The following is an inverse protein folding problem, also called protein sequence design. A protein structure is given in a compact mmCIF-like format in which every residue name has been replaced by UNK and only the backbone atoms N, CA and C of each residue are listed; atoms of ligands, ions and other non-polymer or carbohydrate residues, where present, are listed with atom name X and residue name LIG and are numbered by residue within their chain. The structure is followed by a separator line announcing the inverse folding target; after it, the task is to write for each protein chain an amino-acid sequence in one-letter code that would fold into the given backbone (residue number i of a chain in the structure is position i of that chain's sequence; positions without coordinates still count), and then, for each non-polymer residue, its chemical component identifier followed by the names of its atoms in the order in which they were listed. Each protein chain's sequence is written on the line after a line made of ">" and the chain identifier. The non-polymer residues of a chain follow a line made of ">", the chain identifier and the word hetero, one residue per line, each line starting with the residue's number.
data_IF_095688984879
#
_entry.id   IF_095688984879
#
_cell.length_a   1.000
_cell.length_b   1.000
_cell.length_c   1.000
_cell.angle_alpha   90.00
_cell.angle_beta   90.00
_cell.angle_gamma   90.00
#
_symmetry.space_group_name_H-M   'P 1'
#
loop_
_entity.id
_entity.type
_entity.pdbx_description
1 polymer ?
#
# COMPACT_ATOMS: atom_id res chain seq x y z
N UNK A 1 24.13 -21.52 -9.01
CA UNK A 1 23.20 -21.06 -7.95
C UNK A 1 22.72 -20.03 -8.76
N UNK A 2 21.00 -21.04 -9.03
CA UNK A 2 20.28 -20.38 -9.98
C UNK A 2 19.03 -21.03 -9.20
N UNK A 3 18.13 -20.34 -9.04
CA UNK A 3 16.25 -21.14 -8.98
C UNK A 3 15.96 -22.01 -10.02
N UNK A 4 14.81 -22.31 -10.06
CA UNK A 4 13.98 -23.10 -11.55
C UNK A 4 13.70 -21.86 -12.32
N UNK A 5 13.70 -21.09 -12.26
CA UNK A 5 13.49 -20.05 -13.35
C UNK A 5 14.92 -19.13 -13.95
N UNK A 6 15.98 -19.01 -13.10
CA UNK A 6 16.79 -18.46 -13.76
C UNK A 6 17.11 -17.42 -12.53
N UNK A 7 15.78 -16.94 -11.85
CA UNK A 7 16.06 -15.87 -10.85
C UNK A 7 16.43 -15.70 -9.50
N UNK A 8 17.41 -14.63 -9.10
CA UNK A 8 17.91 -14.43 -7.79
C UNK A 8 16.87 -13.45 -7.10
N UNK A 9 16.88 -13.89 -5.62
CA UNK A 9 16.33 -12.62 -4.87
C UNK A 9 18.06 -11.68 -4.56
N UNK A 10 17.81 -10.82 -4.56
CA UNK A 10 18.84 -9.64 -4.22
C UNK A 10 18.58 -9.00 -3.10
N UNK A 11 19.30 -8.93 -1.84
CA UNK A 11 18.98 -8.01 -1.25
C UNK A 11 19.79 -6.56 -0.85
N UNK A 12 19.67 -5.69 -0.32
CA UNK A 12 20.46 -4.49 -0.48
C UNK A 12 20.61 -3.90 1.55
N UNK A 13 20.75 -4.33 2.06
CA UNK A 13 21.36 -3.86 3.12
C UNK A 13 22.05 -2.21 3.61
N UNK A 14 21.41 -1.42 4.14
CA UNK A 14 21.90 -0.17 4.48
C UNK A 14 21.72 0.31 6.05
N UNK A 15 22.72 0.44 6.43
CA UNK A 15 23.10 0.99 7.83
C UNK A 15 22.59 2.58 8.08
N UNK A 16 21.45 3.04 8.64
CA UNK A 16 21.17 4.26 8.46
C UNK A 16 21.12 5.29 9.79
N UNK A 17 22.14 6.21 9.35
CA UNK A 17 23.10 6.96 10.27
C UNK A 17 22.34 8.23 10.93
N UNK A 18 23.09 8.95 12.16
CA UNK A 18 22.28 9.83 12.71
C UNK A 18 23.35 10.98 12.46
N UNK A 19 23.40 12.23 12.32
CA UNK A 19 22.74 13.27 11.46
C UNK A 19 22.62 11.87 10.23
N UNK A 20 21.53 12.51 9.43
CA UNK A 20 21.03 11.78 8.19
C UNK A 20 22.13 12.36 7.11
N UNK A 21 23.11 11.64 6.16
CA UNK A 21 24.20 12.10 5.54
C UNK A 21 25.22 10.66 5.49
N UNK A 22 25.65 10.51 4.59
CA UNK A 22 27.19 9.24 4.21
C UNK A 22 28.42 9.71 5.02
N UNK A 23 28.11 9.56 5.70
CA UNK A 23 29.77 9.58 7.12
C UNK A 23 29.88 7.92 6.75
N UNK A 24 31.15 7.55 6.63
CA UNK A 24 32.19 6.34 6.37
C UNK A 24 31.87 6.02 8.38
N UNK A 25 31.12 4.43 8.08
CA UNK A 25 31.17 4.14 9.47
C UNK A 25 32.67 3.96 10.39
N UNK A 26 32.76 3.79 11.43
CA UNK A 26 33.65 3.62 12.81
C UNK A 26 33.95 2.31 12.39
N UNK A 27 35.46 1.91 11.74
CA UNK A 27 35.96 0.66 11.77
C UNK A 27 35.85 -0.40 12.60
N UNK A 28 35.22 -0.40 13.74
CA UNK A 28 34.97 -1.56 14.43
C UNK A 28 33.61 -1.39 14.23
N UNK A 29 32.56 -0.25 13.89
CA UNK A 29 30.98 -0.36 13.68
C UNK A 29 30.81 -1.25 12.38
N UNK A 30 31.49 -0.80 11.34
CA UNK A 30 31.58 -1.39 10.42
C UNK A 30 31.84 -2.80 10.32
N UNK A 31 32.97 -3.22 10.87
CA UNK A 31 33.47 -4.70 11.09
C UNK A 31 32.13 -5.36 11.70
N UNK A 32 31.56 -5.25 13.40
CA UNK A 32 30.55 -5.62 13.34
C UNK A 32 29.14 -6.11 13.26
N UNK A 33 28.88 -4.79 12.14
CA UNK A 33 27.53 -4.73 11.58
C UNK A 33 27.97 -5.61 10.18
N UNK A 34 29.07 -6.02 9.35
CA UNK A 34 29.64 -7.38 8.72
C UNK A 34 29.18 -8.31 8.67
N UNK A 35 30.41 -8.46 9.98
CA UNK A 35 30.31 -9.87 10.98
C UNK A 35 28.65 -10.88 11.30
N UNK A 36 27.67 -9.67 11.46
CA UNK A 36 26.61 -10.03 11.69
C UNK A 36 25.50 -10.52 10.78
N UNK A 37 26.25 -9.76 9.36
CA UNK A 37 25.23 -9.62 7.91
C UNK A 37 25.93 -11.21 7.99
N UNK A 38 27.40 -10.96 7.27
CA UNK A 38 27.83 -12.02 6.95
C UNK A 38 27.33 -13.37 7.50
N UNK A 39 27.97 -13.59 9.08
CA UNK A 39 27.40 -14.74 9.08
C UNK A 39 25.96 -15.04 9.08
N UNK A 40 24.79 -14.27 9.14
CA UNK A 40 23.62 -14.35 9.17
C UNK A 40 23.18 -15.38 7.39
N UNK A 41 24.18 -13.97 6.66
CA UNK A 41 23.98 -14.37 5.30
C UNK A 41 24.31 -16.01 4.71
N UNK A 42 25.26 -16.55 5.62
CA UNK A 42 25.46 -17.69 5.57
C UNK A 42 24.53 -18.88 5.60
N UNK A 43 24.27 -18.48 6.99
CA UNK A 43 22.93 -19.73 7.84
C UNK A 43 22.08 -19.55 6.27
N UNK A 44 21.11 -18.66 5.92
CA UNK A 44 20.74 -19.17 4.97
C UNK A 44 20.96 -19.09 3.69
N UNK A 45 22.83 -19.35 2.94
CA UNK A 45 22.57 -19.79 1.93
C UNK A 45 23.48 -18.68 0.74
N UNK A 46 23.20 -17.61 1.35
CA UNK A 46 23.28 -15.60 0.80
C UNK A 46 24.57 -16.27 0.51
N UNK A 47 24.87 -15.18 -0.74
CA UNK A 47 26.26 -15.01 -1.27
C UNK A 47 26.42 -13.19 -0.97
N UNK A 48 27.88 -13.08 -0.54
CA UNK A 48 27.41 -11.36 -0.55
C UNK A 48 28.83 -10.81 -1.53
N UNK A 49 28.38 -9.27 -2.65
CA UNK A 49 28.75 -9.42 -3.75
C UNK A 49 28.88 -7.70 -3.20
N UNK A 50 29.91 -7.03 -4.09
CA UNK A 50 29.97 -5.56 -3.91
C UNK A 50 29.54 -4.78 -4.57
N UNK A 51 28.55 -4.34 -4.14
CA UNK A 51 27.95 -3.06 -5.11
C UNK A 51 28.51 -2.55 -6.37
N UNK A 52 29.84 -1.96 -5.53
CA UNK A 52 30.81 -0.85 -6.00
C UNK A 52 32.19 -1.06 -5.49
N UNK A 53 33.39 -0.84 -6.54
CA UNK A 53 34.66 -0.66 -6.14
C UNK A 53 35.05 0.09 -5.05
N UNK A 54 33.93 1.06 -4.32
CA UNK A 54 34.49 2.94 -3.76
C UNK A 54 33.19 2.41 -2.16
N UNK A 55 32.81 2.20 -2.61
CA UNK A 55 31.75 2.19 -0.88
C UNK A 55 31.82 1.47 -0.16
N UNK A 56 33.43 0.45 -0.06
CA UNK A 56 33.29 -0.49 1.49
C UNK A 56 32.88 0.24 2.71
N UNK A 57 33.01 1.28 3.08
CA UNK A 57 32.85 1.96 4.57
C UNK A 57 31.29 2.66 4.42
N UNK A 58 30.41 2.55 3.57
CA UNK A 58 28.90 3.21 3.71
C UNK A 58 27.97 2.78 4.46
N UNK A 59 28.42 1.57 5.20
CA UNK A 59 27.31 0.33 5.63
C UNK A 59 25.88 -0.22 4.57
N UNK A 60 26.97 -0.48 3.68
CA UNK A 60 26.33 -0.89 2.67
C UNK A 60 26.52 -2.53 2.22
N UNK A 61 25.85 -3.58 2.30
CA UNK A 61 26.22 -4.53 1.79
C UNK A 61 24.75 -5.46 0.98
N UNK A 62 25.18 -5.98 -0.17
CA UNK A 62 24.45 -6.58 -1.36
C UNK A 62 24.90 -8.46 -0.97
N UNK A 63 23.66 -8.89 -1.32
CA UNK A 63 23.55 -10.21 -0.99
C UNK A 63 22.50 -10.87 -2.18
N UNK A 64 22.95 -12.12 -2.62
CA UNK A 64 21.67 -12.60 -3.58
C UNK A 64 22.03 -13.98 -2.77
N UNK A 65 20.74 -14.62 -2.94
CA UNK A 65 19.77 -16.12 -2.50
C UNK A 65 19.16 -16.60 -3.81
N UNK A 66 19.88 -17.88 -3.71
CA UNK A 66 18.78 -18.67 -4.80
C UNK A 66 17.15 -18.20 -4.07
N UNK A 67 16.54 -18.34 -3.05
CA UNK A 67 15.10 -18.66 -2.82
C UNK A 67 14.97 -16.99 -1.94
N UNK A 68 13.50 -16.51 -2.59
CA UNK A 68 13.29 -15.40 -1.66
C UNK A 68 13.16 -15.55 -0.47
N UNK A 69 12.68 -16.61 0.00
CA UNK A 69 12.01 -17.16 1.62
C UNK A 69 13.55 -16.64 2.23
N UNK A 70 14.35 -17.40 1.64
CA UNK A 70 16.12 -17.23 2.47
C UNK A 70 16.55 -16.01 2.57
N UNK A 71 16.14 -15.18 1.61
CA UNK A 71 16.67 -14.08 1.52
C UNK A 71 15.61 -13.30 2.91
N UNK A 72 14.37 -13.44 2.89
CA UNK A 72 13.57 -12.97 3.71
C UNK A 72 13.98 -13.41 5.54
N UNK A 73 13.88 -14.41 5.70
CA UNK A 73 14.19 -15.39 7.38
C UNK A 73 15.91 -14.81 7.71
N UNK A 74 16.88 -14.57 6.43
CA UNK A 74 17.81 -13.50 6.77
C UNK A 74 17.67 -12.33 7.13
N UNK A 75 16.77 -11.29 6.67
CA UNK A 75 16.52 -10.23 7.03
C UNK A 75 15.76 -10.12 8.24
N UNK A 76 15.07 -10.84 8.88
CA UNK A 76 14.22 -11.67 9.80
C UNK A 76 15.41 -11.26 11.06
N UNK A 77 16.30 -12.55 11.15
CA UNK A 77 16.94 -12.92 11.84
C UNK A 77 18.49 -11.88 12.10
N UNK A 78 18.53 -11.54 10.74
CA UNK A 78 19.78 -10.04 11.32
C UNK A 78 19.03 -8.93 11.35
N UNK A 79 18.03 -8.39 11.12
CA UNK A 79 17.44 -7.47 11.97
C UNK A 79 16.88 -7.80 13.64
N UNK A 80 16.71 -8.66 14.12
CA UNK A 80 16.54 -9.24 15.52
C UNK A 80 18.18 -9.10 16.07
N UNK A 81 18.82 -9.69 15.67
CA UNK A 81 20.26 -9.87 15.98
C UNK A 81 21.29 -8.13 15.96
N UNK A 82 20.55 -7.35 14.99
CA UNK A 82 20.91 -5.94 15.08
C UNK A 82 20.49 -5.32 16.16
N UNK A 83 19.21 -5.58 17.10
CA UNK A 83 18.78 -5.54 18.03
C UNK A 83 19.32 -6.16 19.27
N UNK A 84 19.86 -7.09 19.62
CA UNK A 84 19.85 -7.52 20.42
C UNK A 84 21.37 -7.66 21.08
N UNK A 85 22.40 -7.43 19.74
CA UNK A 85 23.75 -7.52 19.78
C UNK A 85 24.11 -6.03 20.47
N UNK A 86 25.68 -6.59 21.37
CA UNK A 86 26.01 -5.47 22.11
C UNK A 86 26.36 -4.90 20.37
N UNK A 87 27.12 -3.53 21.00
CA UNK A 87 27.38 -2.92 19.80
C UNK A 87 28.79 -1.59 20.06
N UNK A 88 29.61 -1.95 19.88
CA UNK A 88 31.36 -0.73 19.80
C UNK A 88 30.55 0.56 20.73
N UNK A 89 31.08 1.07 21.61
CA UNK A 89 30.56 2.61 22.21
C UNK A 89 30.35 3.69 21.58
N UNK A 90 30.81 3.50 20.37
CA UNK A 90 31.05 4.63 19.61
C UNK A 90 29.53 4.49 18.52
N UNK A 91 29.15 3.21 18.24
CA UNK A 91 28.00 3.26 17.57
C UNK A 91 26.80 4.40 18.03
N UNK A 92 26.97 4.62 19.44
CA UNK A 92 25.73 5.52 19.73
C UNK A 92 25.31 6.77 19.43
N UNK A 93 26.77 6.94 18.88
CA UNK A 93 26.85 8.50 17.95
C UNK A 93 25.89 8.28 16.52
N UNK A 94 25.94 7.34 16.30
CA UNK A 94 25.45 7.14 14.42
C UNK A 94 24.01 6.35 14.49
N UNK A 95 23.63 5.70 15.54
CA UNK A 95 22.44 4.92 15.25
C UNK A 95 21.25 5.47 16.16
N UNK A 96 21.66 6.37 16.60
CA UNK A 96 20.22 7.44 17.18
C UNK A 96 19.85 6.82 18.76
N UNK A 97 18.76 7.27 19.47
CA UNK A 97 18.47 7.07 20.45
C UNK A 97 17.86 5.76 20.46
N UNK A 98 18.00 4.75 21.54
CA UNK A 98 17.22 3.66 21.80
C UNK A 98 15.58 3.90 22.13
N UNK A 99 14.80 2.94 21.46
CA UNK A 99 13.68 3.78 22.09
C UNK A 99 12.84 2.75 22.53
N UNK A 100 12.49 2.57 24.11
CA UNK A 100 11.31 1.95 24.32
C UNK A 100 9.83 2.43 24.26
N UNK A 101 9.33 0.80 24.49
CA UNK A 101 7.52 1.12 24.28
C UNK A 101 7.58 1.43 25.63
N UNK A 102 5.99 1.73 25.72
CA UNK A 102 5.16 2.14 26.86
C UNK A 102 5.07 0.91 27.75
N UNK A 103 5.63 -0.77 27.44
CA UNK A 103 5.90 -1.58 28.70
C UNK A 103 7.11 -1.98 28.82
N UNK A 104 7.74 -0.99 28.01
CA UNK A 104 9.07 -1.19 28.76
C UNK A 104 10.38 -2.15 27.70
N UNK A 105 9.39 -2.68 27.02
CA UNK A 105 10.10 -3.76 25.61
C UNK A 105 10.68 -2.64 24.44
N UNK A 106 11.99 -2.87 23.93
CA UNK A 106 12.73 -2.01 23.24
C UNK A 106 11.68 -2.14 21.39
N UNK A 107 11.75 -1.17 21.17
CA UNK A 107 11.66 -0.65 20.08
C UNK A 107 12.64 -0.55 18.74
N UNK A 108 13.59 0.07 19.30
CA UNK A 108 14.59 0.26 18.95
C UNK A 108 16.49 0.19 19.95
N UNK A 109 16.92 -0.59 19.37
CA UNK A 109 17.84 -0.42 20.03
C UNK A 109 19.49 -0.71 19.01
N UNK A 110 20.01 -0.21 19.05
CA UNK A 110 21.45 -0.36 18.04
C UNK A 110 20.93 0.08 16.30
N UNK A 111 21.72 -0.54 15.56
CA UNK A 111 21.67 0.21 14.02
C UNK A 111 20.56 0.21 13.53
N UNK A 112 19.53 1.18 12.79
CA UNK A 112 18.66 0.90 12.15
C UNK A 112 18.81 0.76 10.48
N UNK A 113 19.11 -0.51 10.00
CA UNK A 113 19.39 -1.29 8.90
C UNK A 113 18.31 -0.90 8.75
N UNK A 114 17.83 -0.43 6.89
CA UNK A 114 16.88 -0.59 5.64
C UNK A 114 17.45 -2.07 5.23
N UNK A 115 16.20 -2.69 4.52
CA UNK A 115 17.03 -3.71 4.01
C UNK A 115 15.58 -3.52 2.86
N UNK A 116 15.73 -4.18 1.88
CA UNK A 116 15.06 -4.13 0.34
C UNK A 116 15.51 -5.73 0.04
N UNK A 117 13.99 -6.52 -0.41
CA UNK A 117 14.33 -7.51 -1.18
C UNK A 117 13.80 -7.57 -2.85
N UNK A 118 14.37 -7.94 -3.67
CA UNK A 118 14.04 -7.85 -5.11
C UNK A 118 14.10 -9.39 -5.66
N UNK A 119 13.32 -10.01 -6.26
CA UNK A 119 13.59 -10.98 -6.88
C UNK A 119 13.35 -11.27 -8.56
N UNK A 120 14.39 -11.17 -9.26
CA UNK A 120 14.42 -11.22 -11.01
C UNK A 120 15.57 -11.37 -11.79
N UNK A 121 15.67 -11.95 -13.11
CA UNK A 121 16.26 -12.58 -13.72
C UNK A 121 17.48 -11.48 -14.47
N UNK A 122 17.04 -10.54 -14.81
CA UNK A 122 18.38 -9.38 -14.89
C UNK A 122 19.53 -8.60 -14.31
N UNK A 123 20.34 -9.69 -14.12
CA UNK A 123 21.35 -9.58 -13.40
C UNK A 123 22.51 -10.04 -14.39
N UNK A 124 24.12 -10.16 -14.25
CA UNK A 124 25.06 -10.69 -14.83
C UNK A 124 26.02 -10.75 -13.85
N UNK A 125 27.17 -12.14 -13.93
CA UNK A 125 27.87 -11.90 -13.20
C UNK A 125 28.98 -12.57 -13.94
N UNK A 126 29.98 -11.58 -13.30
CA UNK A 126 31.15 -11.74 -13.83
C UNK A 126 32.47 -12.20 -13.17
N UNK A 127 33.21 -13.09 -13.30
CA UNK A 127 34.18 -13.56 -12.75
C UNK A 127 35.48 -12.56 -12.73
N UNK A 128 35.88 -12.05 -11.23
CA UNK A 128 37.63 -11.18 -11.29
C UNK A 128 38.42 -12.02 -11.51
N UNK A 129 38.84 -12.61 -12.60
CA UNK A 129 40.33 -13.25 -12.88
C UNK A 129 41.31 -12.45 -11.98
N UNK A 130 42.09 -12.58 -10.67
CA UNK A 130 42.90 -12.28 -10.37
C UNK A 130 44.06 -11.87 -10.95
N UNK A 131 44.73 -10.93 -11.19
CA UNK A 131 46.11 -10.57 -11.51
C UNK A 131 47.06 -11.75 -10.73
N UNK A 132 47.66 -12.13 -11.76
CA UNK A 132 48.86 -13.12 -11.08
C UNK A 132 49.56 -12.92 -9.79
N UNK A 133 49.89 -13.80 -9.09
CA UNK A 133 50.68 -14.09 -8.32
C UNK A 133 50.50 -13.13 -6.62
N UNK A 134 49.91 -13.95 -5.67
CA UNK A 134 49.84 -14.21 -4.65
C UNK A 134 48.35 -14.73 -3.99
N UNK A 135 48.60 -15.66 -3.21
CA UNK A 135 47.46 -16.42 -2.93
C UNK A 135 46.49 -15.59 -1.55
N UNK A 136 45.31 -16.05 -1.70
CA UNK A 136 43.81 -15.54 -0.71
C UNK A 136 43.08 -14.49 -0.94
N UNK A 137 41.50 -14.27 -0.65
CA UNK A 137 40.74 -14.96 -0.59
C UNK A 137 39.84 -14.81 -1.74
N UNK A 138 38.55 -15.68 -2.17
CA UNK A 138 37.75 -15.75 -2.86
C UNK A 138 37.66 -15.41 -4.42
N UNK A 139 37.01 -16.19 -5.23
CA UNK A 139 36.85 -15.89 -6.70
C UNK A 139 35.41 -14.71 -6.30
N UNK A 140 35.98 -14.15 -6.60
CA UNK A 140 34.96 -12.85 -6.06
C UNK A 140 33.99 -12.74 -7.57
N UNK A 141 32.68 -13.03 -7.56
CA UNK A 141 32.18 -12.71 -8.39
C UNK A 141 31.70 -11.55 -8.36
N UNK A 142 31.72 -10.88 -9.49
CA UNK A 142 30.81 -9.47 -8.76
C UNK A 142 29.22 -9.64 -10.28
N UNK A 143 28.67 -9.17 -9.10
CA UNK A 143 27.14 -9.57 -9.60
C UNK A 143 26.61 -8.06 -9.86
N UNK A 144 26.22 -7.98 -11.03
CA UNK A 144 25.45 -6.49 -11.43
C UNK A 144 24.05 -6.14 -12.38
N UNK A 145 23.83 -5.42 -12.62
CA UNK A 145 22.56 -5.38 -13.65
C UNK A 145 21.29 -4.70 -12.78
N UNK A 146 20.43 -4.42 -13.80
CA UNK A 146 19.00 -4.15 -13.19
C UNK A 146 18.30 -4.40 -12.18
N UNK A 147 18.39 -5.43 -11.93
CA UNK A 147 17.64 -5.78 -10.62
C UNK A 147 18.21 -5.58 -9.22
N UNK A 148 19.52 -5.79 -9.50
CA UNK A 148 20.68 -4.93 -8.53
C UNK A 148 20.47 -3.54 -8.25
N UNK A 149 20.35 -2.75 -9.19
CA UNK A 149 20.42 -1.57 -9.03
C UNK A 149 19.22 -1.29 -8.62
N UNK A 150 17.96 -1.71 -8.94
CA UNK A 150 16.83 -1.81 -8.77
C UNK A 150 17.14 -2.12 -6.97
N UNK A 151 17.23 -2.88 -6.57
CA UNK A 151 16.81 -3.24 -5.37
C UNK A 151 18.07 -2.55 -4.36
N UNK A 152 19.37 -1.99 -4.82
CA UNK A 152 19.64 -0.67 -4.55
C UNK A 152 18.80 0.46 -3.88
N UNK A 153 18.32 0.96 -4.94
CA UNK A 153 17.00 2.54 -5.47
C UNK A 153 16.04 1.80 -4.26
N UNK A 154 15.42 0.51 -4.21
CA UNK A 154 14.28 0.08 -3.23
C UNK A 154 14.80 0.02 -1.32
N UNK A 155 16.18 0.03 -1.16
CA UNK A 155 16.93 0.08 0.01
C UNK A 155 17.32 1.44 0.55
N UNK A 156 16.97 2.68 -0.49
CA UNK A 156 17.65 3.84 -0.27
C UNK A 156 15.78 4.63 -0.09
N UNK A 157 14.97 3.91 -0.67
CA UNK A 157 13.69 4.44 -0.39
C UNK A 157 13.08 3.89 1.20
N UNK A 158 13.58 2.91 1.76
CA UNK A 158 13.40 2.17 2.55
C UNK A 158 13.60 2.92 3.84
N UNK A 159 13.44 2.62 4.69
CA UNK A 159 13.69 3.36 6.38
C UNK A 159 14.84 2.35 7.28
N UNK A 160 15.20 2.74 8.19
CA UNK A 160 16.15 2.10 9.18
C UNK A 160 15.49 1.47 9.62
N UNK A 161 15.56 -0.26 9.98
CA UNK A 161 15.08 -1.31 10.57
C UNK A 161 13.66 -1.74 10.15
N UNK A 162 13.76 -1.61 8.76
CA UNK A 162 12.52 -1.62 8.44
C UNK A 162 12.91 -3.15 7.19
N UNK A 163 11.99 -4.23 6.82
CA UNK A 163 12.52 -5.30 5.65
C UNK A 163 11.16 -4.64 4.70
N UNK A 164 10.93 -4.22 2.89
CA UNK A 164 10.39 -3.83 2.41
C UNK A 164 10.96 -4.95 0.95
N UNK A 165 10.04 -5.21 0.69
CA UNK A 165 9.80 -6.50 -0.61
C UNK A 165 9.22 -5.76 -1.71
N UNK A 166 9.54 -5.73 -2.93
CA UNK A 166 9.31 -5.66 -4.45
C UNK A 166 7.87 -6.68 -4.28
N UNK A 167 6.79 -6.05 -5.21
CA UNK A 167 5.87 -7.15 -5.63
C UNK A 167 6.41 -8.55 -6.22
N UNK A 168 7.14 -8.63 -6.93
CA UNK A 168 7.94 -10.23 -7.51
C UNK A 168 8.54 -10.73 -6.51
N UNK A 169 9.44 -9.85 -5.19
CA UNK A 169 9.47 -10.65 -3.75
C UNK A 169 8.34 -11.22 -2.99
N UNK A 170 7.79 -10.26 -2.93
CA UNK A 170 6.13 -10.86 -2.36
C UNK A 170 5.63 -11.87 -2.97
N UNK A 171 5.19 -11.85 -4.29
CA UNK A 171 4.87 -13.29 -4.42
C UNK A 171 5.13 -14.42 -5.13
N UNK A 172 6.51 -14.09 -4.61
CA UNK A 172 7.32 -15.34 -4.33
C UNK A 172 7.08 -15.93 -3.02
N UNK A 173 6.89 -15.07 -1.54
CA UNK A 173 6.71 -15.39 -0.63
C UNK A 173 5.46 -15.29 0.07
N UNK A 174 4.13 -15.05 -0.60
CA UNK A 174 3.06 -14.97 -0.04
C UNK A 174 2.77 -16.48 0.63
N UNK A 175 2.70 -17.40 -0.85
CA UNK A 175 2.04 -18.50 0.11
C UNK A 175 2.41 -19.39 1.47
N UNK A 176 3.67 -18.95 1.15
CA UNK A 176 4.50 -20.06 2.67
C UNK A 176 3.92 -18.96 3.65
N UNK A 177 4.03 -17.04 3.94
CA UNK A 177 3.49 -16.46 4.93
C UNK A 177 1.95 -16.76 5.15
N UNK A 178 1.35 -16.81 4.12
CA UNK A 178 -0.18 -16.91 4.13
C UNK A 178 -0.49 -18.22 4.87
N UNK A 179 -0.07 -19.40 4.34
CA UNK A 179 -0.09 -20.48 5.35
C UNK A 179 0.03 -20.61 6.79
N UNK A 180 0.95 -19.49 7.49
CA UNK A 180 0.99 -19.59 8.70
C UNK A 180 0.52 -18.16 8.98
N UNK A 181 -0.52 -17.60 9.45
CA UNK A 181 -1.04 -16.73 10.21
C UNK A 181 -0.24 -16.49 11.25
N UNK A 182 0.26 -15.11 11.66
CA UNK A 182 0.79 -15.15 12.76
C UNK A 182 2.51 -15.38 13.21
N UNK A 183 3.51 -15.15 11.59
CA UNK A 183 4.56 -16.16 12.23
C UNK A 183 5.30 -14.48 11.63
N UNK A 184 5.02 -13.77 11.04
CA UNK A 184 5.49 -12.44 10.60
C UNK A 184 4.17 -11.37 10.34
N UNK A 185 4.45 -9.95 10.64
CA UNK A 185 3.43 -8.98 9.99
C UNK A 185 3.96 -8.73 8.67
N UNK A 186 2.57 -8.34 8.57
CA UNK A 186 2.58 -7.98 6.62
C UNK A 186 1.98 -6.55 6.98
N UNK A 187 2.65 -5.39 5.73
CA UNK A 187 1.49 -4.39 5.81
C UNK A 187 1.92 -4.12 4.46
N UNK A 188 1.20 -3.80 3.46
CA UNK A 188 0.68 -3.15 2.53
C UNK A 188 1.64 -1.93 2.57
N UNK A 189 2.18 -1.32 2.03
CA UNK A 189 2.40 0.16 1.80
C UNK A 189 1.93 1.02 0.57
N UNK A 190 1.36 0.23 -0.31
CA UNK A 190 1.07 0.85 -1.70
C UNK A 190 1.33 0.42 -2.63
N UNK A 191 1.08 0.97 -3.85
CA UNK A 191 1.43 0.52 -4.89
C UNK A 191 2.24 2.00 -5.82
N UNK A 192 3.75 2.16 -5.95
CA UNK A 192 4.26 3.07 -6.23
C UNK A 192 4.95 3.45 -7.29
N UNK A 193 5.38 4.90 -8.09
CA UNK A 193 6.60 4.68 -8.83
C UNK A 193 7.57 5.55 -8.08
N UNK A 194 8.59 4.85 -7.88
CA UNK A 194 10.07 4.55 -7.29
C UNK A 194 10.87 5.82 -7.51
N UNK A 195 11.11 5.75 -9.06
CA UNK A 195 11.82 7.56 -9.50
C UNK A 195 11.66 7.09 -10.89
N UNK A 196 11.75 8.17 -11.48
CA UNK A 196 11.55 8.45 -13.10
C UNK A 196 12.55 7.24 -13.59
N UNK A 197 13.98 6.81 -13.27
CA UNK A 197 14.53 5.83 -14.03
C UNK A 197 13.66 4.66 -13.64
N UNK A 198 12.55 4.10 -12.72
CA UNK A 198 11.42 3.04 -12.39
C UNK A 198 10.42 3.39 -12.78
N UNK A 199 9.98 3.94 -13.70
CA UNK A 199 8.50 4.50 -14.19
C UNK A 199 7.78 3.58 -13.55
N UNK A 200 7.36 2.21 -13.94
CA UNK A 200 6.63 0.87 -14.09
C UNK A 200 6.02 1.07 -12.68
N UNK A 201 4.82 0.90 -12.09
CA UNK A 201 4.73 0.93 -10.75
C UNK A 201 4.54 -0.42 -10.20
N UNK A 202 5.30 0.07 -8.88
CA UNK A 202 5.38 -1.43 -7.91
C UNK A 202 4.83 -1.53 -6.83
N UNK A 203 4.20 -2.23 -6.55
CA UNK A 203 3.49 -2.87 -5.01
C UNK A 203 4.44 -3.06 -4.30
N UNK A 204 4.29 -2.11 -2.73
CA UNK A 204 5.45 -2.46 -1.78
C UNK A 204 5.28 -3.06 -0.88
N UNK A 205 5.79 -4.13 0.19
CA UNK A 205 4.89 -4.65 1.36
C UNK A 205 6.44 -4.30 1.88
N UNK A 206 5.73 -4.29 3.38
CA UNK A 206 6.44 -4.26 4.54
C UNK A 206 6.35 -5.59 5.41
N UNK A 207 7.53 -6.52 5.55
CA UNK A 207 7.48 -7.61 5.92
C UNK A 207 8.24 -7.97 7.30
N UNK A 208 7.73 -7.71 8.65
CA UNK A 208 8.96 -7.89 9.61
C UNK A 208 8.46 -9.13 10.55
N UNK A 209 9.32 -9.26 11.29
CA UNK A 209 9.11 -10.33 12.29
C UNK A 209 8.12 -10.02 13.49
N UNK A 210 7.60 -10.79 14.36
CA UNK A 210 6.59 -10.05 14.95
C UNK A 210 7.07 -9.71 16.55
N UNK A 211 8.27 -10.11 16.78
CA UNK A 211 9.48 -9.70 17.69
C UNK A 211 9.53 -7.75 17.85
N UNK A 212 9.82 -7.39 16.22
CA UNK A 212 9.43 -6.48 15.95
C UNK A 212 8.77 -5.39 15.19
N UNK A 213 7.17 -5.87 15.63
CA UNK A 213 6.25 -5.63 14.80
C UNK A 213 5.63 -4.13 15.23
N UNK A 214 6.03 -4.15 16.20
CA UNK A 214 5.52 -2.58 17.45
C UNK A 214 6.47 -1.28 16.03
N UNK A 215 7.72 -1.58 15.55
CA UNK A 215 7.99 -1.17 14.54
C UNK A 215 6.99 -0.12 13.24
N UNK A 216 7.06 1.17 14.13
CA UNK A 216 6.13 2.11 12.46
C UNK A 216 7.17 3.11 11.99
N UNK A 217 7.14 3.21 10.77
CA UNK A 217 7.78 3.50 10.28
C UNK A 217 7.12 4.82 8.84
N UNK A 218 7.52 5.61 8.94
CA UNK A 218 7.55 6.72 7.91
C UNK A 218 6.96 6.41 6.40
N UNK A 219 5.88 6.87 5.48
CA UNK A 219 6.02 6.87 3.97
C UNK A 219 7.13 6.42 3.47
N UNK A 220 7.50 4.89 2.59
CA UNK A 220 8.40 5.36 1.81
C UNK A 220 8.73 6.74 0.98
N UNK A 221 9.68 7.15 0.57
CA UNK A 221 10.23 8.23 -0.61
C UNK A 221 10.40 7.92 -1.56
N UNK A 222 8.70 8.00 -2.56
CA UNK A 222 9.04 7.40 -3.85
C UNK A 222 8.76 8.94 -4.34
N UNK A 223 8.78 8.94 -5.54
CA UNK A 223 8.31 9.83 -6.94
C UNK A 223 6.40 9.64 -7.23
N UNK A 224 5.80 8.98 -7.25
CA UNK A 224 4.09 9.36 -6.89
C UNK A 224 3.62 7.79 -6.07
N UNK A 225 2.79 7.69 -5.80
CA UNK A 225 1.76 7.13 -5.36
C UNK A 225 0.60 6.98 -5.30
N UNK A 226 0.35 5.43 -6.50
CA UNK A 226 -0.67 5.18 -7.07
C UNK A 226 -2.20 4.80 -6.44
N UNK A 227 -1.98 3.52 -5.50
CA UNK A 227 -2.51 2.90 -4.61
C UNK A 227 -2.12 3.29 -3.49
N UNK A 228 -3.09 3.41 -2.19
CA UNK A 228 -2.74 3.98 -0.71
C UNK A 228 -2.27 1.97 0.10
N UNK A 229 -1.33 2.85 0.90
CA UNK A 229 -1.03 1.44 1.81
C UNK A 229 -2.11 1.32 3.33
N UNK A 230 -1.71 0.12 3.59
CA UNK A 230 -2.36 -0.07 4.83
C UNK A 230 -2.39 0.95 6.07
N UNK A 231 -1.61 1.82 6.05
CA UNK A 231 -1.39 2.87 7.08
C UNK A 231 -1.78 3.89 6.72
N UNK A 232 -2.40 3.95 5.47
CA UNK A 232 -3.47 5.01 5.14
C UNK A 232 -4.70 5.20 5.05
N UNK A 233 -5.11 4.28 6.11
CA UNK A 233 -6.70 4.06 6.26
C UNK A 233 -7.14 5.14 7.55
N UNK A 234 -8.11 5.35 7.62
CA UNK A 234 -8.88 6.43 8.59
C UNK A 234 -8.51 5.82 10.13
N UNK A 235 -8.47 6.51 10.72
CA UNK A 235 -8.48 6.41 12.09
C UNK A 235 -10.13 5.80 12.60
N UNK A 236 -9.94 4.34 13.22
CA UNK A 236 -11.30 3.81 13.63
C UNK A 236 -11.83 4.69 14.81
N UNK A 237 -11.21 5.32 15.41
CA UNK A 237 -11.44 6.54 16.86
C UNK A 237 -11.96 7.66 15.89
N UNK A 238 -11.98 8.24 14.93
CA UNK A 238 -12.30 9.76 14.29
C UNK A 238 -13.92 8.86 13.30
N UNK A 239 -14.44 10.31 13.51
CA UNK A 239 -15.69 10.13 12.63
C UNK A 239 -15.40 10.06 10.54
N UNK A 240 -16.43 8.71 10.39
CA UNK A 240 -15.48 8.67 8.72
C UNK A 240 -17.04 8.56 7.79
N UNK A 241 -16.71 8.28 6.80
CA UNK A 241 -17.43 8.20 5.74
C UNK A 241 -17.25 6.71 5.08
N UNK A 242 -18.04 5.86 4.98
CA UNK A 242 -18.00 4.76 4.80
C UNK A 242 -19.05 4.90 3.32
N UNK A 243 -18.27 4.52 1.92
CA UNK A 243 -18.97 4.35 0.76
C UNK A 243 -18.68 2.76 0.34
N UNK A 244 -20.06 2.71 -0.18
CA UNK A 244 -19.77 0.97 -0.70
C UNK A 244 -21.00 1.41 -1.79
N UNK A 245 -19.80 1.02 -2.96
CA UNK A 245 -19.86 1.14 -4.46
C UNK A 245 -20.46 -0.60 -4.97
N UNK A 246 -20.87 -0.85 -6.10
CA UNK A 246 -21.45 -1.90 -6.30
C UNK A 246 -21.66 -1.61 -7.93
N UNK A 247 -20.38 -2.17 -8.92
CA UNK A 247 -21.51 -2.18 -10.40
C UNK A 247 -22.23 -2.66 -10.69
N UNK A 248 -23.39 -2.44 -11.27
CA UNK A 248 -24.43 -3.02 -11.64
C UNK A 248 -24.23 -3.66 -13.22
N UNK A 249 -24.50 -5.44 -12.41
CA UNK A 249 -24.16 -6.41 -13.62
C UNK A 249 -25.89 -6.31 -14.32
N UNK A 250 -25.32 -6.23 -15.93
CA UNK A 250 -26.63 -5.76 -17.22
C UNK A 250 -27.62 -7.50 -17.18
N UNK A 251 -28.86 -7.12 -17.13
CA UNK A 251 -29.57 -8.29 -17.27
C UNK A 251 -29.46 -9.23 -18.20
N UNK A 252 -28.51 -8.81 -19.68
CA UNK A 252 -28.03 -9.47 -20.51
C UNK A 252 -27.20 -10.69 -20.20
N UNK A 253 -26.23 -9.84 -19.23
CA UNK A 253 -24.94 -11.05 -18.23
C UNK A 253 -25.90 -11.65 -17.52
N UNK A 254 -26.65 -11.09 -16.54
CA UNK A 254 -27.15 -11.85 -15.57
C UNK A 254 -27.67 -13.15 -15.95
N UNK A 255 -28.55 -13.34 -17.55
CA UNK A 255 -28.79 -13.70 -18.40
C UNK A 255 -28.29 -15.44 -19.12
N UNK A 256 -27.16 -14.48 -19.27
CA UNK A 256 -25.84 -15.39 -20.06
C UNK A 256 -25.15 -16.14 -18.88
N UNK A 257 -24.94 -15.85 -17.48
CA UNK A 257 -24.90 -16.64 -16.03
C UNK A 257 -25.77 -17.65 -15.82
N UNK A 258 -26.69 -17.88 -16.42
CA UNK A 258 -28.05 -18.53 -15.69
C UNK A 258 -27.63 -19.89 -16.16
N UNK A 259 -27.47 -21.12 -15.82
CA UNK A 259 -27.23 -22.31 -15.46
C UNK A 259 -28.31 -23.26 -16.98
N UNK A 260 -29.60 -22.47 -16.54
CA UNK A 260 -30.89 -22.96 -17.51
C UNK A 260 -30.69 -22.05 -18.90
N UNK A 261 -30.26 -21.25 -19.18
CA UNK A 261 -30.32 -19.94 -20.05
C UNK A 261 -29.03 -20.55 -21.34
N UNK A 262 -29.47 -20.22 -22.20
CA UNK A 262 -28.34 -20.01 -23.09
C UNK A 262 -26.91 -19.04 -22.56
N UNK A 263 -25.94 -19.92 -22.43
CA UNK A 263 -24.99 -19.61 -21.59
C UNK A 263 -23.39 -18.67 -22.95
N UNK A 264 -23.36 -17.72 -22.53
CA UNK A 264 -22.61 -16.72 -23.75
C UNK A 264 -21.57 -16.01 -22.73
N UNK A 265 -20.20 -17.08 -23.05
CA UNK A 265 -18.96 -16.87 -22.41
C UNK A 265 -17.95 -15.93 -22.52
N UNK A 266 -18.66 -14.99 -24.10
CA UNK A 266 -17.76 -14.00 -24.56
C UNK A 266 -18.57 -12.79 -24.29
N UNK A 267 -19.87 -12.80 -23.61
CA UNK A 267 -20.83 -11.75 -23.58
C UNK A 267 -20.38 -11.56 -21.75
N UNK A 268 -20.19 -12.41 -21.30
CA UNK A 268 -19.57 -12.29 -19.89
C UNK A 268 -18.06 -11.79 -19.75
N UNK A 269 -17.41 -12.47 -20.78
CA UNK A 269 -15.96 -12.21 -21.04
C UNK A 269 -15.86 -10.08 -21.22
N UNK A 270 -16.84 -10.55 -22.06
CA UNK A 270 -16.96 -8.56 -22.31
C UNK A 270 -17.38 -7.89 -21.12
N UNK A 271 -18.08 -8.44 -20.64
CA UNK A 271 -18.19 -7.15 -19.11
C UNK A 271 -17.13 -7.58 -18.23
N UNK A 272 -16.23 -8.59 -17.93
CA UNK A 272 -15.14 -8.63 -17.64
C UNK A 272 -13.96 -7.95 -17.62
N UNK A 273 -13.83 -7.74 -18.82
CA UNK A 273 -13.19 -6.96 -19.25
C UNK A 273 -12.68 -5.10 -19.54
N UNK A 274 -13.97 -5.31 -19.13
CA UNK A 274 -14.73 -3.39 -18.57
C UNK A 274 -14.43 -2.94 -17.40
N UNK A 275 -14.90 -4.22 -16.71
CA UNK A 275 -15.10 -3.54 -15.09
C UNK A 275 -14.01 -2.74 -14.79
N UNK A 276 -12.44 -3.54 -14.94
CA UNK A 276 -11.18 -2.97 -15.04
C UNK A 276 -11.30 -1.40 -15.21
N UNK A 277 -11.86 -1.11 -16.42
CA UNK A 277 -12.26 0.45 -17.00
C UNK A 277 -12.68 1.24 -15.56
N UNK A 278 -13.94 0.82 -15.37
CA UNK A 278 -14.42 1.37 -13.79
C UNK A 278 -13.65 1.42 -12.99
N UNK A 279 -12.57 0.35 -12.47
CA UNK A 279 -12.38 0.11 -10.78
C UNK A 279 -10.55 1.02 -10.94
N UNK A 280 -10.10 1.75 -12.36
CA UNK A 280 -9.03 2.07 -12.71
C UNK A 280 -9.53 3.17 -12.28
N UNK A 281 -10.86 4.35 -12.81
CA UNK A 281 -11.21 5.09 -12.69
C UNK A 281 -11.53 5.96 -11.16
N UNK A 282 -12.14 4.62 -10.61
CA UNK A 282 -12.58 5.06 -8.73
C UNK A 282 -11.36 5.05 -8.30
N UNK A 283 -10.41 3.95 -8.29
CA UNK A 283 -9.06 4.06 -7.58
C UNK A 283 -8.46 5.71 -7.79
N UNK A 284 -8.72 5.79 -8.90
CA UNK A 284 -7.53 7.02 -9.65
C UNK A 284 -8.36 8.65 -8.79
N UNK A 285 -9.62 8.46 -9.33
CA UNK A 285 -10.29 9.94 -7.80
C UNK A 285 -10.41 9.30 -6.67
N UNK A 286 -10.26 8.03 -6.22
CA UNK A 286 -10.02 7.68 -4.21
C UNK A 286 -8.66 8.39 -3.63
N UNK A 287 -7.83 8.53 -4.97
CA UNK A 287 -6.30 9.32 -4.21
C UNK A 287 -6.41 11.04 -4.28
N UNK A 288 -7.39 11.61 -5.37
CA UNK A 288 -7.52 12.68 -5.52
C UNK A 288 -8.54 13.63 -4.37
N UNK A 289 -9.56 12.72 -3.38
CA UNK A 289 -10.30 13.00 -2.58
C UNK A 289 -10.11 12.51 -1.25
N UNK A 290 -8.75 11.48 -0.90
CA UNK A 290 -8.44 11.66 -0.16
C UNK A 290 -9.22 9.93 1.03
N UNK A 291 -10.12 9.51 -0.43
CA UNK A 291 -10.15 7.85 0.32
C UNK A 291 -9.62 7.15 0.43
N UNK A 292 -9.54 6.01 1.15
CA UNK A 292 -9.18 4.58 1.13
C UNK A 292 -9.86 3.64 0.89
N UNK A 293 -9.42 2.50 -0.01
CA UNK A 293 -10.12 1.43 -0.04
C UNK A 293 -9.46 0.48 0.89
N UNK A 294 -10.52 -0.27 1.46
CA UNK A 294 -11.09 -0.86 2.77
C UNK A 294 -10.76 -2.35 1.76
N UNK A 295 -11.37 -2.64 1.10
CA UNK A 295 -11.60 -4.08 0.62
C UNK A 295 -12.75 -4.02 -0.71
N UNK A 296 -12.04 -5.28 -1.65
CA UNK A 296 -12.61 -5.28 -3.09
C UNK A 296 -13.53 -6.84 -2.91
N UNK A 297 -14.51 -6.99 -1.69
CA UNK A 297 -14.63 -8.51 -2.12
C UNK A 297 -15.05 -9.49 -3.06
N UNK A 298 -15.43 -8.48 -4.46
CA UNK A 298 -15.82 -9.10 -5.54
C UNK A 298 -15.64 -7.99 -6.69
N UNK A 299 -15.15 -7.96 -7.85
CA UNK A 299 -14.49 -7.56 -8.89
C UNK A 299 -15.57 -6.05 -9.19
N UNK A 300 -14.93 -4.88 -9.27
CA UNK A 300 -16.12 -3.54 -8.82
C UNK A 300 -17.25 -3.51 -7.94
N UNK A 301 -17.20 -3.95 -6.86
CA UNK A 301 -17.76 -3.71 -5.32
C UNK A 301 -16.74 -3.63 -5.09
N UNK A 302 -16.32 -2.35 -3.91
CA UNK A 302 -15.83 -1.73 -3.11
C UNK A 302 -16.00 -1.74 -1.99
N UNK A 303 -15.84 -1.38 -0.95
CA UNK A 303 -15.76 -0.45 0.34
C UNK A 303 -14.83 0.33 0.63
N UNK A 304 -15.46 1.76 0.80
CA UNK A 304 -14.02 2.92 0.90
C UNK A 304 -14.48 3.60 2.04
N UNK A 305 -13.60 4.49 2.52
CA UNK A 305 -13.53 4.58 3.98
C UNK A 305 -12.67 6.64 3.42
N UNK A 306 -13.92 7.88 3.84
CA UNK A 306 -13.06 8.65 3.91
C UNK A 306 -12.91 9.33 5.32
N UNK A 307 -11.73 9.98 5.25
CA UNK A 307 -11.37 10.75 6.22
C UNK A 307 -12.02 12.26 6.10
N UNK A 308 -12.64 12.69 7.73
CA UNK A 308 -13.62 13.65 7.79
C UNK A 308 -12.73 14.81 8.56
N UNK A 309 -12.13 15.91 7.57
CA UNK A 309 -11.97 16.81 8.90
C UNK A 309 -12.90 17.62 9.17
N UNK A 310 -12.43 17.67 10.28
CA UNK A 310 -13.40 18.66 11.83
C UNK A 310 -13.03 18.29 12.84
N UNK A 311 -12.06 19.28 13.67
CA UNK A 311 -12.19 19.45 15.04
C UNK A 311 -13.89 19.13 15.71
N UNK A 312 -14.11 18.56 16.80
CA UNK A 312 -14.99 17.93 17.48
C UNK A 312 -16.03 18.99 18.33
N UNK A 313 -15.25 20.35 18.03
CA UNK A 313 -15.32 21.40 19.06
C UNK A 313 -16.01 22.50 18.86
N UNK A 314 -16.51 23.09 17.70
CA UNK A 314 -17.13 24.61 17.26
C UNK A 314 -18.24 24.24 15.98
N UNK A 315 -19.45 24.88 16.10
CA UNK A 315 -19.92 25.60 15.13
C UNK A 315 -21.67 24.74 15.07
N UNK A 316 -22.56 25.27 15.66
CA UNK A 316 -24.20 25.32 15.63
C UNK A 316 -24.49 26.41 15.10
N UNK A 317 -25.06 26.44 13.85
CA UNK A 317 -25.18 27.48 13.02
C UNK A 317 -26.94 26.83 13.05
N UNK A 318 -27.57 27.74 13.60
CA UNK A 318 -28.71 27.46 13.47
C UNK A 318 -29.16 28.48 11.84
N UNK A 319 -29.82 27.53 10.73
CA UNK A 319 -30.50 28.42 9.67
C UNK A 319 -31.97 28.09 9.69
N UNK A 320 -32.92 29.21 10.17
CA UNK A 320 -34.38 29.52 9.87
C UNK A 320 -35.07 29.12 8.37
N UNK A 321 -35.89 27.83 8.43
CA UNK A 321 -35.90 27.82 6.48
C UNK A 321 -37.92 28.74 7.11
N UNK A 322 -37.52 29.85 5.94
CA UNK A 322 -38.95 30.84 6.14
C UNK A 322 -39.86 29.18 4.91
N UNK A 323 -41.19 29.09 4.93
CA UNK A 323 -42.26 28.63 4.23
C UNK A 323 -42.37 29.55 2.76
N UNK A 324 -42.22 29.36 1.82
CA UNK A 324 -42.69 29.85 0.75
C UNK A 324 -44.33 29.43 0.22
N UNK A 325 -44.98 31.06 0.26
CA UNK A 325 -46.40 30.68 -0.09
C UNK A 325 -47.02 29.85 -0.96
N UNK A 326 -48.88 30.30 -0.46
CA UNK A 326 -49.65 29.82 -1.47
C UNK A 326 -50.65 30.81 -0.73
N UNK A 327 -52.32 30.72 -1.32
CA UNK A 327 -52.78 32.42 -1.41
C UNK A 327 -53.84 32.39 -0.10
N UNK A 328 -54.15 33.63 -0.09
CA UNK A 328 -54.98 34.35 0.99
C UNK A 328 -56.22 34.20 0.19
N UNK A 329 -57.35 34.88 1.09
CA UNK A 329 -57.89 35.08 2.36
C UNK A 329 -59.46 34.73 3.45
N UNK A 330 -58.79 34.91 5.03
CA UNK A 330 -59.85 35.68 5.75
C UNK A 330 -60.14 34.39 6.80
N UNK A 331 -61.04 35.10 7.70
CA UNK A 331 -60.34 35.34 8.97
C UNK A 331 -60.18 34.70 10.55
N UNK A 332 -59.71 34.83 11.40
CA UNK A 332 -59.87 34.72 12.27
C UNK A 332 -58.98 33.67 13.91
N UNK A 333 -58.60 33.87 14.26
CA UNK A 333 -58.39 33.52 15.90
C UNK A 333 -57.46 31.89 16.00
N UNK A 334 -56.24 32.58 16.34
CA UNK A 334 -55.64 31.63 17.33
C UNK A 334 -55.64 31.04 18.35
N UNK A 335 -55.17 30.11 18.70
CA UNK A 335 -54.68 29.44 20.28
C UNK A 335 -55.25 28.08 20.46
N UNK A 336 -53.90 27.10 20.40
CA UNK A 336 -52.47 26.74 20.68
C UNK A 336 -51.68 25.83 20.38
N UNK A 337 -50.91 25.71 19.81
CA UNK A 337 -49.87 24.40 19.59
C UNK A 337 -49.37 23.82 20.73
N UNK A 338 -49.22 22.17 20.39
CA UNK A 338 -48.47 21.52 21.14
C UNK A 338 -47.27 20.85 20.62
N UNK A 339 -46.32 21.04 21.43
CA UNK A 339 -45.00 20.15 21.06
C UNK A 339 -44.51 19.39 19.88
N UNK A 340 -43.73 20.07 19.05
CA UNK A 340 -43.58 18.77 17.78
C UNK A 340 -42.01 18.55 18.51
N UNK A 341 -41.80 17.78 18.29
CA UNK A 341 -40.21 17.24 18.64
C UNK A 341 -38.88 17.82 17.69
N UNK A 342 -37.82 18.26 18.55
CA UNK A 342 -36.85 18.61 16.52
C UNK A 342 -36.28 17.29 15.89
N UNK A 343 -36.58 17.48 14.94
CA UNK A 343 -35.66 16.76 13.75
C UNK A 343 -34.11 17.24 13.95
N UNK A 344 -33.48 16.09 13.89
CA UNK A 344 -31.97 16.19 13.81
C UNK A 344 -31.34 17.23 12.57
N UNK A 345 -30.65 18.07 12.89
CA UNK A 345 -30.43 19.22 11.63
C UNK A 345 -28.79 18.16 11.28
N UNK A 346 -28.56 17.82 10.55
CA UNK A 346 -27.46 17.81 10.05
C UNK A 346 -26.60 18.19 9.47
N UNK A 347 -25.35 18.56 10.07
CA UNK A 347 -24.20 19.55 9.56
C UNK A 347 -23.08 19.19 8.10
N UNK A 348 -23.81 19.74 7.56
CA UNK A 348 -23.81 19.88 6.01
C UNK A 348 -22.10 20.49 5.48
N UNK A 349 -21.27 20.01 6.09
CA UNK A 349 -20.41 20.35 6.15
C UNK A 349 -19.08 19.70 6.23
N UNK A 350 -19.00 18.15 6.09
CA UNK A 350 -17.95 17.19 6.75
C UNK A 350 -18.25 16.09 5.75
N UNK A 351 -18.57 16.00 4.41
CA UNK A 351 -19.16 14.59 3.69
C UNK A 351 -18.48 14.89 2.09
N UNK A 352 -17.77 16.10 2.40
CA UNK A 352 -17.40 17.07 1.13
C UNK A 352 -16.93 16.09 0.23
N UNK A 353 -16.04 15.40 0.44
CA UNK A 353 -14.59 14.21 -0.17
C UNK A 353 -15.38 12.97 -0.94
N UNK A 354 -16.42 12.62 0.09
CA UNK A 354 -17.18 11.55 -0.32
C UNK A 354 -18.17 11.77 -1.03
N UNK A 355 -18.85 12.70 -0.91
CA UNK A 355 -19.88 13.18 -2.10
C UNK A 355 -19.24 13.43 -3.71
N UNK A 356 -18.18 14.44 -2.93
CA UNK A 356 -17.66 15.11 -4.44
C UNK A 356 -16.76 14.31 -5.20
N UNK A 357 -16.37 12.83 -4.91
CA UNK A 357 -15.73 11.40 -5.12
C UNK A 357 -17.03 10.80 -5.94
N UNK A 358 -18.21 10.53 -4.97
CA UNK A 358 -18.94 9.82 -6.07
C UNK A 358 -19.58 10.87 -7.30
N UNK A 359 -20.00 11.47 -6.82
CA UNK A 359 -20.95 12.67 -8.21
C UNK A 359 -19.36 12.69 -9.39
N UNK A 360 -18.42 13.20 -9.09
CA UNK A 360 -17.08 12.96 -9.70
C UNK A 360 -17.03 11.55 -10.27
N UNK A 361 -17.00 10.94 -10.01
CA UNK A 361 -17.00 9.13 -10.63
C UNK A 361 -18.43 9.06 -11.34
N UNK A 362 -19.17 9.18 -11.07
CA UNK A 362 -20.75 9.27 -12.15
C UNK A 362 -20.41 10.01 -13.14
N UNK A 363 -19.89 10.83 -13.38
CA UNK A 363 -19.75 12.01 -14.39
C UNK A 363 -18.49 11.47 -15.52
N UNK A 364 -17.55 10.87 -14.78
CA UNK A 364 -16.45 10.23 -15.61
C UNK A 364 -17.07 9.08 -16.18
N UNK A 365 -17.67 8.33 -15.70
CA UNK A 365 -18.25 7.12 -15.94
C UNK A 365 -18.93 7.37 -17.53
N UNK A 366 -19.28 8.14 -17.57
CA UNK A 366 -20.52 8.68 -18.80
C UNK A 366 -19.57 9.11 -20.02
N UNK A 367 -17.87 9.75 -19.68
CA UNK A 367 -17.58 9.74 -20.53
C UNK A 367 -16.36 8.94 -20.81
N UNK A 368 -16.59 7.82 -20.20
CA UNK A 368 -15.28 6.91 -20.17
C UNK A 368 -14.94 6.02 -21.49
N UNK A 369 -13.91 5.70 -21.95
CA UNK A 369 -13.63 5.19 -23.24
C UNK A 369 -14.89 3.04 -22.94
N UNK A 370 -15.73 3.46 -23.65
CA UNK A 370 -16.42 1.97 -23.29
C UNK A 370 -16.28 1.25 -25.15
N UNK A 371 -16.10 0.22 -24.30
CA UNK A 371 -16.13 -0.93 -25.95
C UNK A 371 -17.50 -0.73 -26.95
N UNK A 372 -17.48 -0.77 -27.76
CA UNK A 372 -19.23 -0.56 -28.39
C UNK A 372 -20.26 -1.89 -28.36
N UNK A 373 -19.32 -2.97 -28.12
CA UNK A 373 -20.07 -3.86 -28.10
C UNK A 373 -20.79 -4.03 -26.32
N UNK A 374 -20.46 -3.39 -26.00
CA UNK A 374 -20.79 -3.25 -24.18
C UNK A 374 -22.15 -2.17 -24.51
N UNK A 375 -21.58 -0.56 -25.03
CA UNK A 375 -22.52 -0.07 -25.41
C UNK A 375 -23.83 -0.57 -26.04
N UNK A 376 -24.31 -1.60 -26.88
CA UNK A 376 -25.44 -2.47 -27.31
C UNK A 376 -25.81 -3.50 -26.23
N UNK A 377 -25.47 -3.73 -25.24
CA UNK A 377 -26.37 -4.05 -23.80
C UNK A 377 -27.17 -3.08 -23.66
N UNK A 378 -28.39 -3.69 -23.51
CA UNK A 378 -29.44 -3.04 -22.97
C UNK A 378 -29.58 -1.78 -21.29
N UNK A 379 -28.74 -2.71 -20.70
CA UNK A 379 -28.39 -1.75 -19.41
C UNK A 379 -27.16 -0.53 -19.53
N UNK A 380 -25.97 -0.95 -20.30
CA UNK A 380 -25.09 0.04 -20.88
C UNK A 380 -25.23 0.69 -22.20
N UNK A 381 -26.51 0.78 -22.82
CA UNK A 381 -26.63 1.80 -23.81
C UNK A 381 -26.78 3.33 -23.49
N UNK A 382 -26.33 4.24 -24.40
CA UNK A 382 -26.14 5.52 -24.49
C UNK A 382 -27.78 6.10 -23.80
N UNK A 383 -28.08 6.90 -22.77
CA UNK A 383 -29.26 7.78 -22.49
C UNK A 383 -28.79 8.97 -23.01
N UNK A 384 -29.70 9.82 -23.61
CA UNK A 384 -29.47 11.06 -23.66
C UNK A 384 -30.61 11.83 -23.04
N UNK A 385 -30.36 13.21 -22.24
CA UNK A 385 -30.89 13.77 -21.19
C UNK A 385 -32.22 14.78 -22.68
N UNK A 386 -33.10 15.38 -21.53
CA UNK A 386 -34.10 16.37 -22.67
C UNK A 386 -33.35 16.78 -23.86
N UNK A 387 -31.87 17.90 -23.48
CA UNK A 387 -31.36 19.00 -23.90
C UNK A 387 -30.35 18.06 -25.33
N UNK A 388 -30.84 16.16 -25.00
CA UNK A 388 -29.03 15.95 -25.44
C UNK A 388 -28.16 15.76 -25.19
N UNK A 389 -27.77 16.05 -23.76
CA UNK A 389 -26.86 15.91 -22.87
C UNK A 389 -26.70 14.81 -22.72
N UNK A 390 -25.08 13.85 -22.45
CA UNK A 390 -25.63 12.76 -22.28
C UNK A 390 -25.28 12.11 -20.95
N UNK A 391 -26.52 11.76 -20.49
CA UNK A 391 -27.23 11.06 -18.91
C UNK A 391 -26.37 9.55 -18.46
N UNK A 392 -26.84 8.83 -19.30
CA UNK A 392 -26.09 7.61 -19.13
C UNK A 392 -25.14 6.82 -20.04
N UNK A 393 -23.95 6.76 -19.96
CA UNK A 393 -23.08 5.42 -21.18
C UNK A 393 -22.03 4.49 -20.41
N UNK A 394 -22.31 3.36 -20.82
CA UNK A 394 -21.78 2.33 -20.31
C UNK A 394 -22.14 1.39 -18.97
N UNK A 395 -21.22 1.27 -18.03
CA UNK A 395 -21.48 0.77 -16.90
C UNK A 395 -21.86 1.39 -15.71
N UNK A 396 -23.38 0.65 -15.22
CA UNK A 396 -24.23 1.50 -13.86
C UNK A 396 -23.35 1.21 -12.90
N UNK A 397 -23.32 2.34 -12.19
CA UNK A 397 -22.83 2.02 -10.58
C UNK A 397 -23.65 2.41 -9.43
N UNK A 398 -23.59 1.95 -8.51
CA UNK A 398 -24.97 2.08 -7.73
C UNK A 398 -23.48 2.49 -6.73
N UNK A 399 -24.16 3.98 -5.64
CA UNK A 399 -23.27 4.34 -4.30
C UNK A 399 -23.92 4.46 -3.51
N UNK A 400 -23.94 4.20 -2.03
CA UNK A 400 -24.49 4.24 -0.67
C UNK A 400 -23.50 5.17 0.00
N UNK A 401 -23.33 5.92 0.93
CA UNK A 401 -22.74 6.92 1.15
C UNK A 401 -23.53 7.00 3.14
N UNK A 402 -22.49 5.70 3.87
CA UNK A 402 -23.20 6.49 5.14
C UNK A 402 -21.79 6.92 5.86
N UNK A 403 -22.28 7.64 6.99
CA UNK A 403 -21.27 8.10 8.02
C UNK A 403 -21.91 7.73 9.59
N UNK A 404 -20.58 7.51 10.56
CA UNK A 404 -20.04 7.22 11.71
C UNK A 404 -19.09 7.25 12.20
N UNK A 405 -18.95 7.00 13.73
CA UNK A 405 -17.67 6.80 14.02
C UNK A 405 -17.32 4.92 13.62
N UNK A 406 -16.77 4.34 13.80
CA UNK A 406 -16.54 3.10 13.34
C UNK A 406 -16.33 2.57 14.64
N UNK A 407 -17.05 1.59 15.38
CA UNK A 407 -17.03 0.55 16.47
C UNK A 407 -16.57 -0.64 16.07
N UNK A 408 -15.04 -0.74 16.11
CA UNK A 408 -14.52 -2.44 15.89
C UNK A 408 -14.71 -3.11 16.92
N UNK A 409 -15.94 -3.81 16.75
CA UNK A 409 -16.42 -5.32 18.39
C UNK A 409 -14.81 -5.50 18.89
N UNK A 410 -15.05 -5.13 19.95
CA UNK A 410 -13.78 -5.74 20.80
C UNK A 410 -13.88 -7.30 20.51
N UNK A 411 -12.93 -7.92 20.07
CA UNK A 411 -12.42 -9.14 20.21
C UNK A 411 -13.46 -10.09 21.61
N UNK A 412 -14.01 -10.50 21.19
CA UNK A 412 -14.87 -11.65 22.21
C UNK A 412 -13.35 -12.50 22.97
N UNK A 413 -12.86 -12.20 24.12
CA UNK A 413 -12.37 -13.03 25.13
C UNK A 413 -13.08 -13.93 25.12
N UNK A 414 -12.61 -15.45 24.80
CA UNK A 414 -13.16 -16.30 24.92
C UNK A 414 -11.81 -17.36 25.99
#
# INVERSE_FOLDING_TARGET
>A
MLNKEGKLAFVVCRVTTYPAGSYALPIAVQSRFEEITLTQAQQFRGYAFALDSVTSREGRIALAFTETMDALRFCHSAQTLYMFSSWPPEAHEYFGLSVPSADGTWVFQGPRVAMAIHDDASFHAAQLNSLKGILSPQDSVRIGGAAVDFTAKLASIARGGQVMLSQAAWESVKPIITQHPGAAQVISLGTHVISDEYPNPCLLMEVMPNTLSRRVFKKPITCKMLELGYRDAPDLGAPMAIVFCKVHKPEDVTAAEKPEGHQDPQLIGLYQSCVPIYTSLARRLLIEYEGYECKEPEPGKFTLAFKVAGDASQGWLFVRTMPAAAPDPAPANARAAGRGKPLLACGVRRLDNAIQWACRLQIELVHARWPTELLGMRDCAPISGTYGEPVFRGLRVRIGIAWGCAVAPRPLMI
#
